data_IF_127918265179
#
_entry.id   IF_127918265179
#
_cell.length_a   1.000
_cell.length_b   1.000
_cell.length_c   1.000
_cell.angle_alpha   90.00
_cell.angle_beta   90.00
_cell.angle_gamma   90.00
#
_symmetry.space_group_name_H-M   'P 1'
#
loop_
_entity.id
_entity.type
_entity.pdbx_description
1 polymer ?
#
# COMPACT_ATOMS: atom_id res chain seq x y z
N UNK A 1 13.66 27.83 -2.57
CA UNK A 1 12.68 26.80 -2.23
C UNK A 1 12.16 25.94 -2.38
N UNK A 2 12.56 25.37 -3.45
CA UNK A 2 12.31 24.08 -4.10
C UNK A 2 13.76 23.07 -3.44
N UNK A 3 14.55 23.23 -2.98
CA UNK A 3 15.60 22.40 -3.20
C UNK A 3 15.34 22.24 -1.54
N UNK A 4 14.77 22.69 -0.72
CA UNK A 4 14.35 23.13 0.66
C UNK A 4 13.50 21.52 0.98
N UNK A 5 12.47 21.71 0.25
CA UNK A 5 11.70 20.33 0.14
C UNK A 5 11.48 19.12 0.05
N UNK A 6 12.79 19.42 -1.18
CA UNK A 6 13.40 17.85 -1.91
C UNK A 6 14.17 17.34 -1.01
N UNK A 7 14.89 18.05 0.08
CA UNK A 7 16.20 17.45 0.85
C UNK A 7 15.30 16.42 1.69
N UNK A 8 14.10 16.77 2.81
CA UNK A 8 13.93 15.96 3.73
C UNK A 8 13.26 14.78 2.62
N UNK A 9 12.24 14.88 2.14
CA UNK A 9 11.40 13.51 0.74
C UNK A 9 13.15 12.73 -0.05
N UNK A 10 13.92 13.16 0.53
CA UNK A 10 15.20 12.28 -0.23
C UNK A 10 15.89 12.02 0.96
N UNK A 11 16.11 12.50 1.86
CA UNK A 11 16.58 12.05 3.36
C UNK A 11 15.39 10.67 3.52
N UNK A 12 14.01 10.70 3.78
CA UNK A 12 13.34 9.74 4.59
C UNK A 12 12.37 9.65 3.31
N UNK A 13 12.76 8.66 2.16
CA UNK A 13 11.66 8.42 1.12
C UNK A 13 10.41 7.67 1.80
N UNK A 14 10.89 6.67 2.86
CA UNK A 14 9.87 6.13 3.54
C UNK A 14 8.69 6.52 4.09
N UNK A 15 9.31 7.63 5.14
CA UNK A 15 8.08 8.67 5.69
C UNK A 15 7.49 9.44 4.42
N UNK A 16 7.96 10.50 3.23
CA UNK A 16 7.15 10.82 2.57
C UNK A 16 6.28 9.89 1.34
N UNK A 17 6.50 8.83 1.29
CA UNK A 17 5.71 7.76 0.78
C UNK A 17 4.43 7.46 1.31
N UNK A 18 4.52 7.63 3.28
CA UNK A 18 3.66 7.00 4.21
C UNK A 18 2.89 8.38 4.33
N UNK A 19 3.86 9.51 4.06
CA UNK A 19 2.68 10.45 4.82
C UNK A 19 1.63 10.99 3.56
N UNK A 20 1.96 10.51 2.11
CA UNK A 20 1.53 11.16 0.88
C UNK A 20 0.13 10.07 0.80
N UNK A 21 0.99 8.89 0.71
CA UNK A 21 -0.45 7.67 1.03
C UNK A 21 -1.27 8.11 1.93
N UNK A 22 -1.09 8.37 3.23
CA UNK A 22 -1.89 8.51 4.38
C UNK A 22 -2.91 9.53 4.10
N UNK A 23 -2.15 10.68 3.40
CA UNK A 23 -3.13 12.04 3.43
C UNK A 23 -4.07 12.19 1.91
N UNK A 24 -3.50 11.27 1.01
CA UNK A 24 -4.45 10.64 -0.28
C UNK A 24 -5.89 9.76 0.48
N UNK A 25 -5.29 8.73 1.02
CA UNK A 25 -6.67 7.50 1.71
C UNK A 25 -7.65 8.73 2.69
N UNK A 26 -6.64 9.62 3.43
CA UNK A 26 -7.50 9.94 4.35
C UNK A 26 -8.12 11.11 4.16
N UNK A 27 -8.24 11.87 2.76
CA UNK A 27 -8.87 12.72 1.78
C UNK A 27 -9.66 12.24 1.22
N UNK A 28 -9.49 10.82 0.62
CA UNK A 28 -10.39 9.96 0.22
C UNK A 28 -11.83 9.70 1.01
N UNK A 29 -11.40 9.17 2.35
CA UNK A 29 -12.59 8.36 2.86
C UNK A 29 -12.50 9.96 3.84
N UNK A 30 -12.53 10.81 3.77
CA UNK A 30 -13.27 11.81 4.07
C UNK A 30 -14.34 12.84 3.50
N UNK A 31 -13.97 12.41 1.84
CA UNK A 31 -14.85 12.79 0.80
C UNK A 31 -15.85 11.85 0.93
N UNK A 32 -15.49 10.78 0.95
CA UNK A 32 -16.97 9.62 0.81
C UNK A 32 -17.65 8.97 2.01
N UNK A 33 -16.63 9.61 3.26
CA UNK A 33 -17.92 9.79 4.50
C UNK A 33 -18.47 11.07 4.36
N UNK A 34 -18.54 12.36 4.25
CA UNK A 34 -19.12 13.43 3.72
C UNK A 34 -20.12 13.37 2.68
N UNK A 35 -20.04 12.25 1.80
CA UNK A 35 -21.00 11.60 0.95
C UNK A 35 -21.99 10.53 1.41
N UNK A 36 -20.94 9.87 2.46
CA UNK A 36 -22.19 8.32 2.65
C UNK A 36 -22.85 8.58 4.35
N UNK A 37 -22.71 9.85 4.70
CA UNK A 37 -23.35 9.82 5.86
C UNK A 37 -23.71 8.75 7.22
N UNK A 38 -22.47 8.33 7.21
CA UNK A 38 -23.34 6.71 8.14
C UNK A 38 -22.62 7.01 9.86
N UNK A 39 -23.63 6.82 10.70
CA UNK A 39 -23.78 6.80 11.76
C UNK A 39 -23.33 6.61 13.21
N UNK A 40 -22.34 5.24 12.40
CA UNK A 40 -21.53 4.34 13.68
C UNK A 40 -20.46 3.63 13.20
N UNK A 41 -19.61 3.91 13.76
CA UNK A 41 -17.88 3.38 12.92
C UNK A 41 -18.09 1.90 14.15
N UNK A 42 -17.37 1.00 13.58
CA UNK A 42 -17.41 -0.46 14.48
C UNK A 42 -16.13 -0.67 14.59
N UNK A 43 -15.43 0.10 15.50
CA UNK A 43 -13.83 -0.46 15.68
C UNK A 43 -13.16 -1.24 16.10
N UNK A 44 -14.25 -1.94 16.68
CA UNK A 44 -13.24 -3.73 17.05
C UNK A 44 -13.13 -4.51 15.57
N UNK A 45 -13.98 -4.33 14.43
CA UNK A 45 -13.91 -4.78 13.55
C UNK A 45 -12.29 -4.27 12.72
N UNK A 46 -12.29 -3.23 13.03
CA UNK A 46 -11.50 -1.82 12.27
C UNK A 46 -9.58 -2.38 12.46
N UNK A 47 -9.99 -2.65 14.00
CA UNK A 47 -8.84 -3.02 14.82
C UNK A 47 -8.43 -4.75 14.25
N UNK A 48 -9.11 -5.28 13.98
CA UNK A 48 -8.61 -6.79 14.10
C UNK A 48 -8.40 -6.89 12.26
N UNK A 49 -9.10 -6.13 11.41
CA UNK A 49 -8.44 -5.99 10.30
C UNK A 49 -7.02 -5.32 10.38
N UNK A 50 -6.74 -4.42 10.93
CA UNK A 50 -5.81 -3.38 11.17
C UNK A 50 -4.09 -4.36 11.74
N UNK A 51 -4.85 -5.09 12.26
CA UNK A 51 -3.70 -6.18 13.06
C UNK A 51 -3.40 -7.09 11.49
N UNK A 52 -4.33 -7.93 10.90
CA UNK A 52 -4.04 -8.74 10.00
C UNK A 52 -3.68 -8.22 9.30
N UNK A 53 -3.73 -7.21 8.42
CA UNK A 53 -3.45 -6.05 7.44
C UNK A 53 -1.64 -5.41 7.71
N UNK A 54 -1.46 -5.46 9.05
CA UNK A 54 -0.19 -5.17 9.22
C UNK A 54 0.69 -6.03 9.42
N UNK A 55 0.40 -7.34 9.83
CA UNK A 55 0.93 -8.17 10.28
C UNK A 55 1.16 -9.37 9.34
N UNK A 56 0.25 -9.14 8.40
CA UNK A 56 0.16 -10.74 6.72
C UNK A 56 1.01 -9.42 6.03
N UNK A 57 -0.01 -8.37 5.63
CA UNK A 57 -0.31 -7.79 4.20
C UNK A 57 1.11 -6.56 4.21
N UNK A 58 1.44 -6.11 4.96
CA UNK A 58 2.56 -4.95 5.29
C UNK A 58 3.81 -5.96 5.29
N UNK A 59 3.92 -6.96 5.29
CA UNK A 59 5.16 -7.49 5.59
C UNK A 59 5.27 -8.34 4.01
N UNK A 60 3.88 -8.80 3.92
CA UNK A 60 4.05 -9.78 2.49
C UNK A 60 4.69 -9.14 1.00
N UNK A 61 3.81 -7.60 1.12
CA UNK A 61 3.76 -6.65 0.03
C UNK A 61 5.90 -6.52 -0.09
N UNK A 62 6.11 -5.95 1.13
CA UNK A 62 7.71 -5.42 1.47
C UNK A 62 8.30 -6.83 0.54
N UNK A 63 8.41 -7.69 1.19
CA UNK A 63 9.17 -8.88 0.95
C UNK A 63 8.96 -9.44 -0.78
N UNK A 64 7.69 -9.07 -1.08
CA UNK A 64 7.57 -9.14 -2.97
C UNK A 64 7.98 -8.41 -3.46
N UNK A 65 7.70 -7.17 -3.44
CA UNK A 65 8.36 -5.95 -3.93
C UNK A 65 9.75 -6.24 -4.06
N UNK A 66 10.26 -6.52 -2.98
CA UNK A 66 11.63 -6.92 -3.00
C UNK A 66 11.92 -7.66 -3.54
N UNK A 67 11.64 -8.72 -3.76
CA UNK A 67 11.75 -9.82 -4.72
C UNK A 67 12.00 -9.52 -6.23
N UNK A 68 10.55 -9.38 -6.49
CA UNK A 68 10.42 -8.79 -8.20
C UNK A 68 11.25 -7.49 -8.60
N UNK A 69 11.73 -6.59 -7.57
CA UNK A 69 12.48 -5.84 -8.27
C UNK A 69 13.92 -6.52 -8.14
N UNK A 70 14.67 -7.56 -7.64
CA UNK A 70 15.58 -8.40 -7.37
C UNK A 70 15.75 -9.44 -8.86
N UNK A 71 14.73 -9.78 -8.67
CA UNK A 71 14.40 -10.64 -10.51
C UNK A 71 14.19 -10.13 -11.88
N UNK A 72 13.52 -8.93 -11.59
CA UNK A 72 12.93 -7.95 -12.78
C UNK A 72 13.40 -6.75 -12.62
N UNK A 73 14.68 -6.53 -12.72
CA UNK A 73 15.44 -4.85 -11.99
C UNK A 73 15.42 -4.20 -13.25
N UNK A 74 14.72 -3.10 -13.22
CA UNK A 74 14.83 -1.73 -14.41
C UNK A 74 12.92 -1.41 -14.36
N UNK A 75 12.80 -0.30 -15.05
CA UNK A 75 11.40 0.76 -15.47
C UNK A 75 10.97 0.43 -16.54
N UNK A 76 11.60 -0.92 -17.77
CA UNK A 76 11.43 -1.30 -19.11
C UNK A 76 9.65 -1.11 -18.73
N UNK A 77 8.79 -0.84 -19.76
CA UNK A 77 7.33 -1.05 -20.14
C UNK A 77 6.93 -2.70 -19.89
N UNK A 78 8.01 -3.72 -20.46
CA UNK A 78 8.18 -5.02 -20.56
C UNK A 78 7.98 -5.52 -19.45
N UNK A 79 8.80 -4.83 -18.31
CA UNK A 79 9.44 -5.52 -17.04
C UNK A 79 8.48 -4.42 -16.05
N UNK A 80 7.95 -3.83 -16.33
CA UNK A 80 6.65 -3.29 -15.64
C UNK A 80 5.01 -4.13 -15.44
N UNK A 81 5.01 -5.12 -16.86
CA UNK A 81 4.11 -4.99 -17.32
C UNK A 81 4.43 -6.97 -16.75
N UNK A 82 4.93 -7.27 -16.98
CA UNK A 82 5.76 -8.93 -16.21
C UNK A 82 5.31 -8.64 -14.40
N UNK A 83 5.67 -7.74 -13.51
CA UNK A 83 5.81 -7.37 -12.37
C UNK A 83 4.19 -7.48 -12.39
N UNK A 84 3.34 -6.73 -13.06
CA UNK A 84 1.99 -6.18 -12.65
C UNK A 84 1.37 -8.03 -12.63
N UNK A 85 1.56 -8.62 -14.09
CA UNK A 85 1.35 -10.45 -14.36
C UNK A 85 1.14 -10.84 -13.35
N UNK A 86 2.64 -10.84 -12.20
CA UNK A 86 2.95 -11.69 -11.63
C UNK A 86 2.46 -11.02 -10.39
N UNK A 87 2.05 -10.19 -10.08
CA UNK A 87 1.67 -9.69 -8.79
C UNK A 87 -0.07 -9.82 -8.55
N UNK A 88 -0.63 -9.97 -10.40
CA UNK A 88 -2.35 -10.30 -9.89
C UNK A 88 -2.48 -11.35 -10.25
N UNK A 89 -1.20 -13.00 -10.64
CA UNK A 89 -1.66 -14.13 -10.56
C UNK A 89 -1.09 -14.78 -9.33
N UNK A 90 -0.30 -13.91 -8.83
CA UNK A 90 0.62 -14.74 -7.40
C UNK A 90 -0.04 -14.33 -6.56
N UNK A 91 0.60 -12.93 -6.43
CA UNK A 91 0.11 -12.11 -4.92
C UNK A 91 -0.86 -11.89 -4.63
N UNK A 92 -1.85 -11.66 -5.83
CA UNK A 92 -3.21 -11.42 -5.36
C UNK A 92 -4.10 -12.83 -5.12
N UNK A 93 -3.69 -13.73 -5.20
CA UNK A 93 -4.65 -15.56 -4.98
C UNK A 93 -3.88 -15.63 -3.75
N UNK A 94 -2.70 -15.45 -3.22
CA UNK A 94 -2.02 -15.48 -2.08
C UNK A 94 -3.00 -14.45 -1.30
N UNK A 95 -2.68 -13.23 -1.23
CA UNK A 95 -3.05 -12.40 0.14
C UNK A 95 -4.84 -13.07 0.35
N UNK A 96 -5.40 -13.32 -0.75
CA UNK A 96 -6.60 -13.57 -0.86
C UNK A 96 -6.84 -14.66 -0.19
N UNK A 97 -6.72 -16.04 -0.32
CA UNK A 97 -6.20 -17.41 0.36
C UNK A 97 -5.74 -17.06 2.07
N UNK A 98 -5.00 -16.78 1.88
CA UNK A 98 -4.49 -16.36 3.74
C UNK A 98 -5.62 -15.22 4.47
N UNK A 99 -6.39 -14.36 3.62
CA UNK A 99 -7.45 -13.67 4.38
C UNK A 99 -8.49 -14.30 4.49
N UNK A 100 -8.75 -15.65 3.73
CA UNK A 100 -10.27 -16.50 3.89
C UNK A 100 -9.81 -17.65 4.41
N UNK A 101 -8.55 -17.87 4.97
CA UNK A 101 -8.30 -19.30 5.39
C UNK A 101 -7.94 -18.41 7.18
#
# INVERSE_FOLDING_TARGET
MRDALLTPVRRFPWATNVALYGCLFAGGDFVHQCFSRKERVDWTHTRNVAVVAFSFHGNFNFFWMRFLERRFPGNALRTVLRKLLLDQTVAAPLAISAFYT
#
